data_IF_200066833219
#
_entry.id   IF_200066833219
#
_cell.length_a   1.000
_cell.length_b   1.000
_cell.length_c   1.000
_cell.angle_alpha   90.00
_cell.angle_beta   90.00
_cell.angle_gamma   90.00
#
_symmetry.space_group_name_H-M   'P 1'
#
loop_
_entity.id
_entity.type
_entity.pdbx_description
1 polymer ?
#
# COMPACT_ATOMS: atom_id res chain seq x y z
N UNK A 1 5.01 18.10 -2.21
CA UNK A 1 4.45 17.59 -2.44
C UNK A 1 3.80 16.76 -1.21
N UNK A 2 2.81 16.91 -0.90
CA UNK A 2 2.26 16.19 0.06
C UNK A 2 1.59 15.00 -0.41
N UNK A 3 0.95 13.79 0.34
CA UNK A 3 -0.05 12.81 0.29
C UNK A 3 -1.18 13.10 -0.61
N UNK A 4 -2.05 14.20 -0.11
CA UNK A 4 -3.38 14.25 -1.06
C UNK A 4 -2.78 15.00 -2.58
N UNK A 5 -1.75 15.83 -2.63
CA UNK A 5 -1.18 16.01 -4.07
C UNK A 5 -0.81 14.90 -5.13
N UNK A 6 -0.39 13.75 -4.47
CA UNK A 6 -0.17 12.18 -5.28
C UNK A 6 -1.50 11.64 -5.33
N UNK A 7 -2.43 11.91 -4.32
CA UNK A 7 -3.64 10.82 -4.66
C UNK A 7 -4.50 11.42 -5.46
N UNK A 8 -4.18 12.97 -6.12
CA UNK A 8 -5.07 13.44 -6.70
C UNK A 8 -4.38 13.27 -8.21
N UNK A 9 -3.18 13.25 -7.93
CA UNK A 9 -2.97 12.46 -9.80
C UNK A 9 -2.69 11.65 -9.59
N UNK A 10 -2.65 10.15 -8.84
CA UNK A 10 -3.36 9.09 -9.46
C UNK A 10 -4.63 8.55 -9.43
N UNK A 11 -5.59 9.54 -8.81
CA UNK A 11 -6.72 9.49 -9.17
C UNK A 11 -6.65 9.61 -10.90
N UNK A 12 -6.80 10.81 -11.20
CA UNK A 12 -6.64 11.48 -12.42
C UNK A 12 -5.98 10.75 -13.59
N UNK A 13 -4.65 10.37 -13.35
CA UNK A 13 -4.01 9.40 -14.19
C UNK A 13 -4.57 8.30 -14.31
N UNK A 14 -4.92 7.30 -13.23
CA UNK A 14 -5.39 5.94 -13.28
C UNK A 14 -7.09 5.83 -13.68
N UNK A 15 -7.68 7.01 -13.21
CA UNK A 15 -9.52 6.95 -13.77
C UNK A 15 -9.93 6.85 -12.63
N UNK A 16 -10.06 6.89 -10.90
CA UNK A 16 -9.99 6.33 -10.38
C UNK A 16 -10.73 7.55 -9.22
N UNK A 17 -11.69 7.13 -8.61
CA UNK A 17 -12.46 8.14 -8.11
C UNK A 17 -11.51 8.34 -6.74
N UNK A 18 -11.44 9.24 -5.68
CA UNK A 18 -10.63 9.82 -4.90
C UNK A 18 -10.77 8.66 -3.38
N UNK A 19 -11.73 8.51 -3.45
CA UNK A 19 -12.22 7.37 -2.39
C UNK A 19 -11.72 6.21 -2.45
N UNK A 20 -11.57 5.83 -3.53
CA UNK A 20 -10.62 4.59 -3.84
C UNK A 20 -9.17 4.93 -4.08
N UNK A 21 -8.91 5.68 -4.84
CA UNK A 21 -7.98 6.58 -4.88
C UNK A 21 -6.85 6.09 -3.41
N UNK A 22 -7.79 7.07 -2.42
CA UNK A 22 -7.06 7.07 -0.92
C UNK A 22 -6.87 5.73 -0.48
N UNK A 23 -7.76 4.72 -0.62
CA UNK A 23 -7.21 3.36 0.22
C UNK A 23 -6.65 2.95 -0.69
N UNK A 24 -6.01 2.68 -2.57
CA UNK A 24 -5.26 2.21 -2.56
C UNK A 24 -3.76 2.82 -2.52
N UNK A 25 -3.55 3.96 -2.49
CA UNK A 25 -2.39 4.60 -2.13
C UNK A 25 -2.22 4.88 -0.66
N UNK A 26 -3.27 4.23 0.52
CA UNK A 26 -2.99 4.00 1.87
C UNK A 26 -2.57 2.74 2.13
N UNK A 27 -2.75 1.81 1.02
CA UNK A 27 -2.91 0.20 0.90
C UNK A 27 -1.55 -0.12 1.05
N UNK A 28 -1.26 0.55 -0.43
CA UNK A 28 0.60 0.26 -0.81
C UNK A 28 1.43 0.98 0.00
N UNK A 29 0.52 2.30 0.55
CA UNK A 29 1.76 2.50 1.94
C UNK A 29 1.93 1.84 3.16
N UNK A 30 0.85 1.27 3.94
CA UNK A 30 0.95 0.19 4.86
C UNK A 30 1.89 -0.80 4.69
N UNK A 31 1.72 -1.55 3.26
CA UNK A 31 2.30 -2.49 2.84
C UNK A 31 3.63 -1.95 3.06
N UNK A 32 4.35 -0.84 2.14
CA UNK A 32 5.59 -0.46 2.02
C UNK A 32 6.28 -0.26 3.44
N UNK A 33 5.36 0.61 4.52
CA UNK A 33 5.61 0.47 6.28
C UNK A 33 6.06 -0.82 6.39
N UNK A 34 5.38 -1.54 7.00
CA UNK A 34 5.67 -3.04 7.22
C UNK A 34 6.59 -4.06 6.93
N UNK A 35 7.20 -4.19 5.47
CA UNK A 35 7.63 -5.17 4.67
C UNK A 35 8.71 -4.43 4.52
N UNK A 36 8.98 -2.93 4.94
CA UNK A 36 10.19 -1.80 4.90
C UNK A 36 11.07 -1.71 6.04
N UNK A 37 10.31 -2.09 6.99
CA UNK A 37 10.18 -1.86 8.51
C UNK A 37 11.80 -2.17 8.85
N UNK A 38 12.33 -0.75 9.20
CA UNK A 38 13.84 -1.08 10.03
C UNK A 38 15.13 -0.66 9.00
N UNK A 39 14.30 -0.35 7.65
CA UNK A 39 14.75 0.01 6.35
C UNK A 39 14.92 1.51 6.58
N UNK A 40 15.23 2.16 5.18
CA UNK A 40 14.95 3.74 4.92
C UNK A 40 13.24 4.05 4.37
N UNK A 41 12.45 3.42 4.96
CA UNK A 41 11.34 3.34 4.64
C UNK A 41 10.62 4.53 5.41
N UNK A 42 11.07 4.55 7.02
CA UNK A 42 10.76 6.18 7.77
C UNK A 42 11.48 7.42 7.10
N UNK A 43 12.33 7.35 6.38
CA UNK A 43 13.51 8.37 5.70
C UNK A 43 12.68 8.93 4.93
N UNK A 44 12.10 8.22 3.88
CA UNK A 44 10.71 7.98 2.80
C UNK A 44 9.41 8.40 3.23
N UNK A 45 9.37 8.32 4.15
CA UNK A 45 7.26 8.64 4.91
C UNK A 45 7.60 9.95 5.09
N UNK A 46 8.66 10.39 5.79
CA UNK A 46 9.44 11.67 6.41
C UNK A 46 9.40 12.82 5.01
N UNK A 47 9.58 12.22 4.30
CA UNK A 47 9.77 13.54 2.60
C UNK A 47 8.43 13.83 1.99
N UNK A 48 7.27 12.71 2.45
CA UNK A 48 5.79 12.92 1.77
C UNK A 48 4.77 13.20 3.48
N UNK A 49 4.52 14.26 3.48
CA UNK A 49 3.46 14.71 4.22
C UNK A 49 2.26 14.18 4.77
N UNK A 50 1.92 13.23 5.49
CA UNK A 50 0.68 12.69 5.49
C UNK A 50 0.83 11.26 4.70
N UNK A 51 2.21 10.82 4.85
CA UNK A 51 2.02 9.28 4.39
C UNK A 51 1.60 8.39 5.18
N UNK A 52 2.29 8.72 6.76
CA UNK A 52 2.06 7.94 7.44
C UNK A 52 0.59 7.63 8.05
N UNK A 53 -0.11 9.04 8.29
CA UNK A 53 -1.39 8.99 8.50
C UNK A 53 -2.30 8.26 7.54
N UNK A 54 -2.03 8.05 6.40
CA UNK A 54 -2.92 7.64 5.36
C UNK A 54 -2.32 6.05 5.58
N UNK A 55 -0.88 5.87 5.34
CA UNK A 55 -0.82 4.07 5.40
C UNK A 55 -1.78 4.12 7.09
N UNK A 56 -1.42 4.27 7.94
CA UNK A 56 -2.29 3.98 8.98
C UNK A 56 -3.49 3.88 9.26
N UNK A 57 -4.30 4.75 7.98
CA UNK A 57 -5.78 4.54 8.14
C UNK A 57 -6.14 3.80 7.18
N UNK A 58 -5.17 2.80 6.47
CA UNK A 58 -5.73 1.76 5.62
C UNK A 58 -4.59 0.64 5.71
N UNK A 59 -4.61 0.70 7.10
CA UNK A 59 -3.63 -0.47 7.95
C UNK A 59 -3.71 -1.64 8.07
N UNK A 60 -2.61 -2.48 6.70
CA UNK A 60 -3.19 -3.76 6.25
C UNK A 60 -2.86 -5.23 7.61
N UNK A 61 -2.32 -4.55 8.19
CA UNK A 61 -1.58 -5.58 9.57
C UNK A 61 -2.66 -5.40 10.81
N UNK A 62 -4.02 -3.78 10.74
CA UNK A 62 -4.03 -3.77 11.93
C UNK A 62 -5.43 -4.80 11.80
N UNK A 63 -5.87 -5.59 13.57
CA UNK A 63 -6.81 -6.21 13.06
C UNK A 63 -7.88 -5.44 13.22
N UNK A 64 -9.07 -6.10 12.47
CA UNK A 64 -9.98 -5.58 11.79
C UNK A 64 -11.03 -5.54 13.24
N UNK A 65 -11.80 -4.20 13.04
CA UNK A 65 -12.57 -3.98 14.32
C UNK A 65 -13.67 -5.10 14.70
N UNK A 66 -13.79 -5.40 16.17
CA UNK A 66 -14.64 -6.68 16.50
C UNK A 66 -16.37 -6.85 16.12
N UNK A 67 -16.55 -5.69 15.39
CA UNK A 67 -17.79 -5.44 15.24
C UNK A 67 -18.24 -5.47 13.49
N UNK A 68 -17.95 -5.56 12.17
CA UNK A 68 -17.91 -5.38 11.08
C UNK A 68 -18.02 -6.61 10.08
N UNK A 69 -18.86 -7.38 9.72
CA UNK A 69 -19.05 -8.14 8.45
C UNK A 69 -18.49 -9.52 9.09
N UNK A 70 -19.02 -10.75 9.77
CA UNK A 70 -18.57 -11.73 9.64
C UNK A 70 -19.02 -12.26 7.86
N UNK A 71 -18.08 -13.61 8.33
CA UNK A 71 -18.61 -14.74 7.38
C UNK A 71 -17.30 -15.49 6.80
N UNK A 72 -16.09 -14.71 5.80
CA UNK A 72 -14.99 -15.39 4.91
C UNK A 72 -14.25 -14.54 5.91
N UNK A 73 -13.68 -13.44 6.65
CA UNK A 73 -12.12 -13.23 7.15
C UNK A 73 -11.75 -13.88 7.95
N UNK A 74 -13.23 -13.95 9.02
CA UNK A 74 -12.87 -14.81 10.04
C UNK A 74 -12.35 -16.33 10.12
N UNK A 75 -12.85 -16.90 8.95
CA UNK A 75 -12.53 -18.41 8.91
C UNK A 75 -10.71 -18.34 7.69
N UNK A 76 -10.38 -17.21 7.36
CA UNK A 76 -9.08 -17.27 6.68
C UNK A 76 -8.25 -16.55 7.57
N UNK A 77 -8.94 -16.01 8.86
CA UNK A 77 -7.92 -15.46 10.36
C UNK A 77 -7.67 -16.71 11.36
N UNK A 78 -8.31 -17.30 11.15
CA UNK A 78 -8.12 -19.24 11.80
C UNK A 78 -7.13 -19.61 11.48
N UNK A 79 -7.49 -19.51 10.07
CA UNK A 79 -6.77 -20.64 9.53
C UNK A 79 -4.86 -20.31 9.18
N UNK A 80 -4.82 -18.92 8.74
CA UNK A 80 -3.45 -18.30 8.91
C UNK A 80 -2.78 -17.58 9.60
N UNK A 81 -3.58 -17.55 10.89
CA UNK A 81 -3.10 -16.79 12.34
C UNK A 81 -2.05 -17.48 13.31
N UNK A 82 -1.26 -18.44 12.44
CA UNK A 82 -0.70 -19.14 13.30
C UNK A 82 0.86 -19.63 12.41
N UNK A 83 1.19 -19.38 11.02
CA UNK A 83 2.20 -19.77 10.74
C UNK A 83 2.80 -19.15 9.31
N UNK A 84 2.29 -18.12 9.07
CA UNK A 84 3.00 -16.85 8.24
C UNK A 84 3.15 -15.84 8.68
N UNK A 85 4.46 -15.91 9.24
CA UNK A 85 5.39 -14.70 9.98
C UNK A 85 4.92 -12.71 9.84
N UNK A 86 4.96 -12.36 10.57
CA UNK A 86 4.35 -10.85 10.55
C UNK A 86 4.50 -10.15 9.15
N UNK A 87 5.73 -10.44 8.69
CA UNK A 87 6.28 -9.91 7.84
C UNK A 87 5.88 -10.40 6.06
N UNK A 88 5.47 -11.60 6.09
CA UNK A 88 4.43 -11.96 4.96
C UNK A 88 2.95 -11.57 4.79
N UNK A 89 2.74 -11.34 6.04
CA UNK A 89 1.08 -10.73 6.17
C UNK A 89 0.76 -9.47 5.25
N UNK A 90 1.53 -8.41 5.61
CA UNK A 90 1.36 -7.32 4.98
C UNK A 90 0.80 -7.22 3.19
N UNK A 91 2.26 -7.37 2.49
CA UNK A 91 1.97 -7.73 1.26
C UNK A 91 0.59 -8.52 1.01
N UNK A 92 0.50 -9.71 1.48
CA UNK A 92 -0.76 -11.02 1.62
C UNK A 92 -2.12 -10.25 1.67
N UNK A 93 -2.01 -9.57 2.65
CA UNK A 93 -3.04 -8.99 3.37
C UNK A 93 -3.54 -7.15 2.04
N UNK A 94 -2.05 -6.85 2.11
CA UNK A 94 -2.59 -5.52 0.98
C UNK A 94 -2.92 -5.71 -0.26
N UNK A 95 -2.45 -6.84 -0.94
CA UNK A 95 -3.05 -7.45 -2.28
C UNK A 95 -4.72 -8.17 -1.99
N UNK A 96 -5.07 -8.77 -1.01
CA UNK A 96 -6.35 -8.52 -0.90
C UNK A 96 -7.14 -7.73 -0.75
N UNK A 97 -6.49 -7.08 -0.03
CA UNK A 97 -7.39 -5.26 0.08
C UNK A 97 -7.36 -4.16 -1.22
N UNK A 98 -6.23 -4.50 -1.99
CA UNK A 98 -6.32 -3.93 -3.51
C UNK A 98 -7.59 -4.58 -3.99
N UNK A 99 -7.68 -6.09 -4.22
CA UNK A 99 -8.06 -7.00 -5.08
C UNK A 99 -9.77 -6.14 -4.65
N UNK A 100 -9.99 -6.38 -3.28
CA UNK A 100 -11.39 -5.91 -2.75
C UNK A 100 -11.77 -4.89 -2.52
N UNK A 101 -10.90 -3.28 -3.60
CA UNK A 101 -11.17 -2.17 -3.84
C UNK A 101 -12.43 -1.68 -5.09
N UNK A 102 -12.39 -3.63 -5.69
CA UNK A 102 -13.34 -3.82 -7.51
C UNK A 102 -12.26 -3.03 -8.36
N UNK A 103 -11.07 -3.04 -8.19
CA UNK A 103 -10.38 -2.52 -9.43
C UNK A 103 -9.54 -4.05 -9.74
N UNK A 104 -9.42 -3.69 -10.93
CA UNK A 104 -8.94 -4.35 -11.98
C UNK A 104 -7.12 -4.49 -12.19
N UNK A 105 -6.89 -5.91 -12.35
CA UNK A 105 -5.13 -5.71 -11.73
C UNK A 105 -4.21 -4.80 -12.50
N UNK A 106 -4.88 -4.14 -13.68
CA UNK A 106 -4.47 -3.36 -14.48
C UNK A 106 -4.49 -1.86 -13.75
N UNK A 107 -5.69 -1.68 -13.51
CA UNK A 107 -5.87 -0.24 -12.78
C UNK A 107 -4.76 -0.22 -11.70
N UNK A 108 -4.95 -1.24 -11.22
CA UNK A 108 -3.60 -1.24 -9.54
C UNK A 108 -2.40 -1.04 -10.10
N UNK A 109 -2.14 -1.68 -11.42
CA UNK A 109 -0.33 -1.41 -11.76
C UNK A 109 -0.71 -0.05 -12.41
N UNK A 110 -1.70 0.84 -12.79
CA UNK A 110 -1.41 1.60 -13.37
C UNK A 110 -1.59 2.65 -12.33
N UNK A 111 -2.27 2.49 -11.33
CA UNK A 111 -1.85 3.23 -9.83
C UNK A 111 -0.79 3.19 -9.43
N UNK A 112 -0.15 2.27 -8.87
CA UNK A 112 0.85 2.26 -8.58
C UNK A 112 2.44 2.44 -8.99
N UNK A 113 2.19 2.09 -10.25
CA UNK A 113 3.29 3.07 -11.20
C UNK A 113 2.78 4.42 -11.26
N UNK A 114 1.67 5.22 -11.58
CA UNK A 114 1.76 6.43 -11.12
C UNK A 114 2.05 6.97 -9.27
N UNK A 115 1.56 6.37 -8.73
CA UNK A 115 2.38 6.54 -7.13
C UNK A 115 3.52 6.24 -7.07
N UNK A 116 4.19 5.82 -7.49
CA UNK A 116 5.97 5.58 -7.97
C UNK A 116 6.45 6.59 -8.17
N UNK A 117 6.21 7.06 -9.89
CA UNK A 117 6.41 8.02 -10.06
C UNK A 117 6.22 9.54 -9.48
N UNK A 118 5.51 9.89 -8.65
CA UNK A 118 4.82 10.83 -7.76
C UNK A 118 5.77 10.91 -6.67
N UNK A 119 6.26 9.26 -5.63
CA UNK A 119 6.87 9.59 -4.73
C UNK A 119 8.22 9.65 -5.12
N UNK A 120 8.93 9.36 -6.17
CA UNK A 120 10.18 9.96 -6.81
C UNK A 120 10.54 11.44 -6.98
N UNK A 121 8.98 11.86 -6.85
CA UNK A 121 9.32 13.37 -6.95
C UNK A 121 9.27 13.81 -6.24
N UNK A 122 8.29 13.26 -4.48
CA UNK A 122 8.43 13.78 -3.67
C UNK A 122 9.99 13.89 -2.88
N UNK A 123 9.93 12.46 -2.43
CA UNK A 123 11.48 11.75 -1.88
C UNK A 123 12.26 11.75 -2.39
N UNK A 124 12.28 11.81 -3.89
CA UNK A 124 13.79 11.77 -4.70
C UNK A 124 14.00 10.09 -4.79
N UNK A 125 14.65 9.83 -6.24
CA UNK A 125 13.92 8.38 -6.95
C UNK A 125 15.20 7.56 -6.16
N UNK A 126 16.05 7.76 -5.79
CA UNK A 126 17.22 6.81 -4.84
C UNK A 126 16.30 6.58 -3.70
N UNK A 127 15.61 7.04 -3.02
CA UNK A 127 15.26 7.00 -1.76
C UNK A 127 13.99 5.77 -1.49
N UNK A 128 13.28 6.35 -3.31
CA UNK A 128 12.31 5.34 -3.62
C UNK A 128 12.48 4.17 -3.96
N UNK A 129 13.49 4.48 -4.55
CA UNK A 129 14.17 2.91 -4.97
C UNK A 129 15.08 1.90 -4.13
N UNK A 130 15.22 2.73 -3.22
CA UNK A 130 15.87 1.56 -2.04
C UNK A 130 14.82 1.17 -1.28
N UNK A 131 13.84 2.06 -0.85
CA UNK A 131 12.47 1.08 -0.12
C UNK A 131 12.17 0.35 -0.82
N UNK A 132 11.60 0.45 -2.16
CA UNK A 132 10.94 -0.82 -3.44
C UNK A 132 11.75 -1.73 -3.37
N UNK A 133 13.01 -1.51 -3.35
CA UNK A 133 14.02 -2.40 -3.46
C UNK A 133 14.43 -3.24 -2.10
N UNK A 134 13.78 -2.67 -1.07
CA UNK A 134 13.33 -3.84 -0.03
C UNK A 134 12.10 -4.51 0.14
N UNK A 135 11.37 -4.06 -0.68
CA UNK A 135 10.42 -5.09 -1.03
C UNK A 135 10.10 -5.55 -2.75
N UNK A 136 11.09 -6.32 -2.42
CA UNK A 136 10.69 -6.99 -4.63
C UNK A 136 9.50 -7.41 -4.80
N UNK A 137 8.52 -7.87 -3.89
CA UNK A 137 7.77 -9.16 -4.60
C UNK A 137 6.17 -7.65 -4.11
N UNK A 138 6.35 -6.74 -3.88
CA UNK A 138 5.78 -5.54 -3.99
C UNK A 138 6.11 -4.85 -5.65
N UNK A 139 7.07 -4.94 -5.79
CA UNK A 139 7.16 -4.34 -7.08
C UNK A 139 6.59 -4.67 -7.94
N UNK A 140 7.31 -6.50 -7.92
CA UNK A 140 7.02 -7.03 -9.15
C UNK A 140 4.99 -6.96 -9.58
N UNK A 141 4.24 -7.14 -8.31
CA UNK A 141 3.05 -7.07 -8.18
C UNK A 141 2.13 -5.84 -9.06
N UNK A 142 3.59 -4.62 -8.62
CA UNK A 142 2.59 -3.22 -9.49
C UNK A 142 2.95 -3.46 -10.72
N UNK A 143 3.57 -4.21 -11.15
CA UNK A 143 4.12 -4.21 -13.07
C UNK A 143 5.47 -3.00 -13.20
N UNK A 144 5.93 -3.58 -12.05
CA UNK A 144 7.47 -2.29 -11.81
C UNK A 144 8.63 -3.36 -11.65
N UNK A 145 8.51 -4.14 -12.44
CA UNK A 145 9.54 -5.43 -12.47
C UNK A 145 10.72 -5.46 -14.01
#
# INVERSE_FOLDING_TARGET
MNVQDIVNTVSQKAGLDQATTEKVVGTIFSVLEHEAEGTSASAFFAKIPGADDLAHQYDVMAAAPAGGGGGFLSSLQGALGGVLGEKAGALINGLAALKASGLDMAQIQKAGETLVQQAEAAAGPELTNEVLGSVPSLKSHLGLG
#
